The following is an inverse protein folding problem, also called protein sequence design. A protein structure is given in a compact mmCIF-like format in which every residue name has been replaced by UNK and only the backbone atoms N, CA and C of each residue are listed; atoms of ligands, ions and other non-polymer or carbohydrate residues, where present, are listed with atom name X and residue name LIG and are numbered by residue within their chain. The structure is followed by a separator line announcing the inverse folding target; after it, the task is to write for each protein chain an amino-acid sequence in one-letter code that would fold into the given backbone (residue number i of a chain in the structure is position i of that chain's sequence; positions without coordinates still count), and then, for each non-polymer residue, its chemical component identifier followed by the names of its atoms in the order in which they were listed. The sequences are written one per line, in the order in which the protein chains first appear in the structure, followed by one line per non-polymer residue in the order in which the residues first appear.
data_IF_973242633648
#
_entry.id   IF_973242633648
#
_cell.length_a   1.000
_cell.length_b   1.000
_cell.length_c   1.000
_cell.angle_alpha   90.00
_cell.angle_beta   90.00
_cell.angle_gamma   90.00
#
_symmetry.space_group_name_H-M   'P 1'
#
loop_
_entity.id
_entity.type
_entity.pdbx_description
1 polymer ?
#
# COMPACT_ATOMS: atom_id res chain seq x y z
N UNK A 1 18.59 -26.33 8.88
CA UNK A 1 17.81 -26.95 7.56
C UNK A 1 17.07 -27.30 7.97
N UNK A 2 16.11 -28.67 7.86
CA UNK A 2 14.91 -29.30 8.26
C UNK A 2 13.91 -27.88 8.92
N UNK A 3 14.33 -27.21 9.73
CA UNK A 3 13.37 -26.48 10.48
C UNK A 3 13.20 -25.29 9.73
N UNK A 4 14.08 -24.90 9.24
CA UNK A 4 13.70 -23.45 8.03
C UNK A 4 12.99 -23.70 6.52
N UNK A 5 13.17 -25.08 6.16
CA UNK A 5 12.24 -25.83 4.98
C UNK A 5 10.75 -25.82 5.60
N UNK A 6 10.56 -26.37 7.06
CA UNK A 6 9.22 -26.35 7.17
C UNK A 6 8.40 -24.98 7.86
N UNK A 7 9.40 -24.06 7.85
CA UNK A 7 9.10 -22.75 8.39
C UNK A 7 8.57 -22.18 6.96
N UNK A 8 9.29 -22.31 5.85
CA UNK A 8 8.89 -21.40 4.59
C UNK A 8 7.96 -22.55 4.28
N UNK A 9 7.91 -23.92 4.34
CA UNK A 9 6.58 -24.60 3.71
C UNK A 9 5.05 -24.00 4.39
N UNK A 10 5.15 -23.95 5.76
CA UNK A 10 4.03 -23.34 6.52
C UNK A 10 3.74 -21.63 5.99
N UNK A 11 4.80 -20.59 5.96
CA UNK A 11 4.56 -19.94 5.53
C UNK A 11 3.85 -19.69 3.94
N UNK A 12 4.27 -20.41 3.18
CA UNK A 12 3.83 -20.11 1.72
C UNK A 12 2.42 -20.58 1.76
N UNK A 13 1.70 -21.97 2.64
CA UNK A 13 0.71 -22.29 2.88
C UNK A 13 -0.58 -20.98 3.54
N UNK A 14 0.24 -20.31 4.60
CA UNK A 14 -0.63 -19.54 4.95
C UNK A 14 -0.59 -18.25 3.91
N UNK A 15 0.21 -17.94 3.42
CA UNK A 15 0.19 -16.86 2.19
C UNK A 15 -1.13 -16.70 0.78
N UNK A 16 -1.05 -18.99 0.56
CA UNK A 16 -2.20 -19.03 -0.37
C UNK A 16 -3.16 -18.76 0.11
N UNK A 17 -3.51 -19.34 1.42
CA UNK A 17 -5.00 -19.13 2.24
C UNK A 17 -5.28 -17.74 2.52
N UNK A 18 -4.34 -16.76 2.24
CA UNK A 18 -4.79 -15.62 2.57
C UNK A 18 -5.02 -14.81 1.04
N UNK A 19 -4.36 -15.14 0.18
CA UNK A 19 -4.50 -14.76 -1.10
C UNK A 19 -6.13 -15.28 -1.27
N UNK A 20 -6.48 -16.82 -1.13
CA UNK A 20 -7.81 -17.01 -1.44
C UNK A 20 -9.05 -16.14 -0.62
N UNK A 21 -8.61 -15.74 0.63
CA UNK A 21 -9.87 -15.44 1.40
C UNK A 21 -9.58 -13.95 1.55
N UNK A 22 -8.95 -13.20 0.39
CA UNK A 22 -8.59 -12.05 0.65
C UNK A 22 -8.39 -11.46 2.10
N UNK A 23 -7.51 -12.25 2.72
CA UNK A 23 -7.01 -11.43 3.86
C UNK A 23 -5.62 -10.77 3.66
N UNK A 24 -5.89 -9.17 4.46
CA UNK A 24 -4.85 -8.62 4.14
C UNK A 24 -5.28 -7.78 2.68
N UNK A 25 -6.19 -8.12 1.77
CA UNK A 25 -6.48 -7.36 0.59
C UNK A 25 -6.89 -5.75 1.09
N UNK A 26 -5.84 -5.18 0.54
CA UNK A 26 -6.73 -3.09 0.33
C UNK A 26 -7.78 -3.52 -0.40
N UNK A 27 -9.03 -2.61 0.35
CA UNK A 27 -10.57 -2.72 0.15
C UNK A 27 -10.66 -1.08 0.10
N UNK A 28 -11.80 -0.59 -1.04
CA UNK A 28 -11.74 0.76 -1.23
C UNK A 28 -12.37 1.42 0.43
N UNK A 29 -12.37 0.58 1.20
CA UNK A 29 -12.81 1.14 2.57
C UNK A 29 -12.04 1.30 3.33
N UNK A 30 -10.49 0.98 2.82
CA UNK A 30 -9.10 1.17 3.30
C UNK A 30 -8.25 2.60 2.77
N UNK A 31 -9.00 3.13 1.73
CA UNK A 31 -8.86 4.07 1.27
C UNK A 31 -9.14 5.61 1.82
N UNK A 32 -9.90 5.27 2.60
CA UNK A 32 -10.21 6.72 3.27
C UNK A 32 -8.98 6.97 4.34
N UNK A 33 -8.36 5.54 5.16
CA UNK A 33 -7.29 6.56 5.94
C UNK A 33 -5.89 7.00 5.05
N UNK A 34 -5.61 7.30 3.75
CA UNK A 34 -4.54 7.69 2.96
C UNK A 34 -4.90 9.24 2.50
N UNK A 35 -4.23 9.83 2.52
CA UNK A 35 -3.88 10.93 1.90
C UNK A 35 -3.78 10.59 0.00
N UNK A 36 -5.05 11.32 -0.16
CA UNK A 36 -5.18 11.16 -2.10
C UNK A 36 -3.81 12.08 -2.48
N UNK A 37 -3.17 11.36 -3.68
CA UNK A 37 -2.02 12.15 -4.31
C UNK A 37 -2.92 12.42 -5.51
N UNK A 38 -2.80 13.93 -6.15
CA UNK A 38 -3.70 14.46 -6.96
C UNK A 38 -2.48 14.07 -8.65
N UNK A 39 -3.08 13.80 -9.05
CA UNK A 39 -2.74 13.62 -10.57
C UNK A 39 -1.38 13.81 -11.17
N UNK A 40 -1.10 15.09 -10.83
CA UNK A 40 -0.05 16.37 -11.01
C UNK A 40 0.69 15.42 -10.49
N UNK A 41 1.19 15.12 -8.91
CA UNK A 41 1.93 14.47 -8.87
C UNK A 41 2.82 13.30 -8.93
N UNK A 42 2.08 12.58 -9.28
CA UNK A 42 2.20 11.49 -9.94
C UNK A 42 2.72 11.56 -11.56
N UNK A 43 3.00 12.63 -12.55
CA UNK A 43 3.61 13.42 -13.39
C UNK A 43 4.69 13.82 -13.13
N UNK A 44 5.11 14.82 -11.58
CA UNK A 44 6.10 15.61 -11.32
C UNK A 44 7.18 14.67 -10.50
N UNK A 45 6.50 13.33 -9.77
CA UNK A 45 6.82 12.51 -8.80
C UNK A 45 7.05 13.25 -7.85
N UNK A 46 6.81 14.46 -7.27
CA UNK A 46 6.78 15.66 -6.32
C UNK A 46 5.50 15.39 -5.41
N UNK A 47 4.87 15.18 -4.10
CA UNK A 47 4.19 15.53 -3.16
C UNK A 47 3.93 17.06 -3.17
N UNK A 48 2.82 17.80 -2.87
CA UNK A 48 2.65 18.95 -2.74
C UNK A 48 2.92 19.24 -1.17
N UNK A 49 2.93 20.84 -0.65
CA UNK A 49 3.90 21.01 0.49
C UNK A 49 2.50 20.80 1.38
N UNK A 50 1.51 20.69 0.75
CA UNK A 50 -0.08 20.47 1.87
C UNK A 50 -0.34 18.90 2.53
N UNK A 51 0.63 18.09 1.57
CA UNK A 51 0.46 16.61 1.73
C UNK A 51 1.63 16.05 2.69
N UNK A 52 2.68 17.08 1.95
CA UNK A 52 3.83 16.20 3.54
C UNK A 52 3.61 17.25 4.60
N UNK A 53 3.38 18.51 4.84
CA UNK A 53 2.94 18.66 6.30
C UNK A 53 1.62 18.22 7.38
N UNK A 54 0.73 17.52 6.21
CA UNK A 54 -0.26 16.81 6.85
C UNK A 54 0.65 15.29 7.30
N UNK A 55 1.40 14.49 6.60
CA UNK A 55 2.27 13.17 6.69
C UNK A 55 3.05 13.55 8.03
N UNK A 56 3.41 14.77 8.76
CA UNK A 56 4.61 15.08 9.56
C UNK A 56 3.97 15.89 10.50
N UNK A 57 2.71 16.13 10.37
CA UNK A 57 1.65 16.86 11.26
C UNK A 57 1.69 16.61 13.27
N UNK A 58 1.66 15.26 13.45
CA UNK A 58 2.18 14.58 14.67
C UNK A 58 2.97 13.98 14.73
N UNK A 59 3.88 14.53 14.06
CA UNK A 59 5.62 13.89 14.22
C UNK A 59 6.21 15.36 15.67
N UNK A 60 7.19 14.55 16.32
CA UNK A 60 7.80 15.66 16.97
C UNK A 60 9.07 15.84 16.39
N UNK A 61 9.41 17.24 16.66
CA UNK A 61 10.76 17.39 16.11
C UNK A 61 12.18 17.22 16.08
N UNK A 62 11.87 15.90 17.34
CA UNK A 62 12.97 14.94 17.43
C UNK A 62 13.01 13.75 16.83
N UNK A 63 11.93 13.61 16.38
CA UNK A 63 11.75 12.27 15.17
C UNK A 63 12.56 11.72 14.07
N UNK A 64 13.38 11.07 14.34
CA UNK A 64 14.75 10.77 13.19
C UNK A 64 13.94 9.72 12.21
N UNK A 65 12.89 9.40 12.42
CA UNK A 65 12.38 7.95 11.19
C UNK A 65 10.57 8.24 11.70
N UNK A 66 10.38 7.96 9.96
CA UNK A 66 8.86 8.05 9.79
C UNK A 66 8.58 7.29 8.68
N UNK A 67 7.61 6.15 8.84
CA UNK A 67 7.28 5.32 8.32
C UNK A 67 6.43 5.33 7.11
N UNK A 68 6.61 5.74 6.04
CA UNK A 68 5.46 6.62 4.87
C UNK A 68 5.22 5.28 4.12
N UNK A 69 4.14 4.90 3.92
CA UNK A 69 3.63 3.85 2.78
C UNK A 69 2.70 4.09 1.79
N UNK A 70 3.47 4.24 0.86
CA UNK A 70 2.93 4.46 -0.89
C UNK A 70 2.37 3.35 -1.31
N UNK A 71 0.98 3.64 -1.66
CA UNK A 71 -0.34 2.65 -2.05
C UNK A 71 -0.41 2.94 -3.31
N UNK A 72 -0.23 2.42 -4.61
CA UNK A 72 -0.23 2.85 -6.10
C UNK A 72 -1.80 2.46 -6.31
N UNK A 73 -2.96 2.85 -7.23
CA UNK A 73 -4.01 2.77 -6.93
C UNK A 73 -3.80 2.07 -8.79
N UNK A 74 -3.98 0.58 -8.60
CA UNK A 74 -4.15 -0.04 -10.15
C UNK A 74 -5.05 0.17 -10.31
N UNK A 75 -5.53 0.92 -11.16
CA UNK A 75 -6.92 1.24 -12.20
C UNK A 75 -6.30 0.32 -13.33
N UNK A 76 -7.67 -0.51 -12.74
CA UNK A 76 -8.07 -2.11 -13.78
C UNK A 76 -8.58 -1.47 -14.65
N UNK A 77 -7.91 -1.66 -16.00
CA UNK A 77 -8.41 -1.03 -17.68
C UNK A 77 -9.62 -1.78 -17.14
N UNK A 78 -10.71 -1.77 -17.68
CA UNK A 78 -11.99 -2.31 -18.35
C UNK A 78 -11.60 -2.47 -19.37
N UNK A 79 -11.12 -3.62 -20.02
CA UNK A 79 -11.35 -4.29 -21.37
C UNK A 79 -12.23 -4.04 -22.57
N UNK A 80 -12.34 -3.17 -22.96
CA UNK A 80 -13.63 -2.95 -23.70
C UNK A 80 -13.99 -4.53 -24.55
N UNK A 81 -15.41 -4.34 -24.20
CA UNK A 81 -15.52 -5.86 -24.93
C UNK A 81 -16.20 -4.83 -26.28
N UNK A 82 -15.43 -5.29 -26.88
CA UNK A 82 -15.38 -5.23 -28.76
C UNK A 82 -16.55 -5.95 -28.91
N UNK A 83 -18.03 -5.56 -28.82
CA UNK A 83 -19.40 -5.99 -29.75
C UNK A 83 -19.13 -5.38 -30.98
#
# INVERSE_FOLDING_TARGET
MQTEALAFAQYWRNSLADAETSKGAFRLKDCGAFLQLPPETLASGIASAEIVEKCFADEKAQTHFVEIVLRPEVYIVRSCSLR
#
